data_IF_626066595523
#
_entry.id   IF_626066595523
#
_cell.length_a   1.000
_cell.length_b   1.000
_cell.length_c   1.000
_cell.angle_alpha   90.00
_cell.angle_beta   90.00
_cell.angle_gamma   90.00
#
_symmetry.space_group_name_H-M   'P 1'
#
loop_
_entity.id
_entity.type
_entity.pdbx_description
1 polymer ?
#
# COMPACT_ATOMS: atom_id res chain seq x y z
N UNK A 1 8.85 -11.80 9.66
CA UNK A 1 8.00 -10.82 9.34
C UNK A 1 8.89 -9.99 10.16
N UNK A 2 8.95 -8.27 10.05
CA UNK A 2 9.50 -7.41 11.05
C UNK A 2 8.94 -6.36 11.28
N UNK A 3 9.22 -5.53 12.62
CA UNK A 3 8.28 -4.30 12.72
C UNK A 3 9.10 -3.35 12.12
N UNK A 4 8.11 -2.51 11.24
CA UNK A 4 8.85 -1.42 10.41
C UNK A 4 8.00 -0.14 10.69
N UNK A 5 8.27 0.95 10.64
CA UNK A 5 7.96 2.14 10.71
C UNK A 5 7.13 2.61 9.22
N UNK A 6 6.04 2.22 8.97
CA UNK A 6 5.18 3.01 7.70
C UNK A 6 4.44 4.32 7.69
N UNK A 7 4.41 5.28 6.82
CA UNK A 7 3.89 6.53 6.46
C UNK A 7 2.16 6.12 6.51
N UNK A 8 1.45 6.76 7.43
CA UNK A 8 0.44 7.48 7.70
C UNK A 8 -0.11 8.68 6.62
N UNK A 9 -0.95 8.29 5.69
CA UNK A 9 -1.67 9.47 4.63
C UNK A 9 -2.82 9.54 5.19
N UNK A 10 -3.20 11.26 4.82
CA UNK A 10 -4.16 11.67 5.66
C UNK A 10 -5.27 12.46 4.46
N UNK A 11 -6.09 12.61 4.26
CA UNK A 11 -6.93 13.11 2.85
C UNK A 11 -7.92 12.11 2.14
N UNK A 12 -8.37 12.82 1.56
CA UNK A 12 -9.56 12.00 0.24
C UNK A 12 -8.80 11.39 -0.71
N UNK A 13 -8.53 9.56 -1.19
CA UNK A 13 -7.56 8.95 -2.13
C UNK A 13 -7.86 9.02 -2.87
N UNK A 14 -7.53 8.47 -4.28
CA UNK A 14 -7.93 8.83 -5.94
C UNK A 14 -8.64 7.42 -5.91
N UNK A 15 -9.33 7.29 -7.05
CA UNK A 15 -10.10 6.22 -7.71
C UNK A 15 -8.89 4.74 -7.12
N UNK A 16 -8.55 5.15 -8.13
CA UNK A 16 -6.98 4.46 -8.57
C UNK A 16 -6.40 3.64 -7.08
N UNK A 17 -6.36 4.40 -5.90
CA UNK A 17 -5.65 3.85 -4.59
C UNK A 17 -6.78 2.93 -4.20
N UNK A 18 -8.27 3.43 -4.13
CA UNK A 18 -9.25 2.33 -3.74
C UNK A 18 -8.96 1.00 -4.45
N UNK A 19 -8.51 1.18 -5.71
CA UNK A 19 -8.74 -0.17 -6.61
C UNK A 19 -7.53 -1.03 -5.74
N UNK A 20 -6.51 -0.58 -5.60
CA UNK A 20 -4.95 -0.85 -5.54
C UNK A 20 -5.19 -1.46 -3.44
N UNK A 21 -6.07 -0.71 -2.94
CA UNK A 21 -6.42 -1.07 -1.57
C UNK A 21 -7.12 -2.30 -1.28
N UNK A 22 -7.92 -2.75 -2.34
CA UNK A 22 -8.64 -4.10 -2.63
C UNK A 22 -8.03 -5.25 -2.54
N UNK A 23 -6.82 -4.71 -4.10
CA UNK A 23 -5.70 -5.85 -4.52
C UNK A 23 -4.60 -6.15 -2.78
N UNK A 24 -4.62 -4.57 -2.48
CA UNK A 24 -3.87 -4.97 -0.75
C UNK A 24 -4.04 -5.89 -0.14
N UNK A 25 -5.34 -5.41 -0.01
CA UNK A 25 -6.15 -6.20 0.99
C UNK A 25 -5.87 -8.05 1.19
N UNK A 26 -6.19 -8.28 0.16
CA UNK A 26 -6.26 -9.73 -0.52
C UNK A 26 -4.92 -10.69 -0.63
N UNK A 27 -3.87 -9.33 -1.72
CA UNK A 27 -2.47 -10.31 -2.07
C UNK A 27 -1.49 -10.25 -0.93
N UNK A 28 -1.21 -8.84 -1.11
CA UNK A 28 -0.36 -8.75 -0.09
C UNK A 28 -0.82 -7.48 1.52
N UNK A 29 -1.33 -7.73 2.11
CA UNK A 29 -1.49 -7.11 3.71
C UNK A 29 -0.68 -6.71 4.21
N UNK A 30 0.20 -7.17 4.44
CA UNK A 30 1.73 -7.20 5.24
C UNK A 30 2.80 -6.23 4.45
N UNK A 31 2.40 -5.37 3.13
CA UNK A 31 3.43 -4.86 2.94
C UNK A 31 4.25 -3.53 3.33
N UNK A 32 4.71 -3.06 3.36
CA UNK A 32 5.47 -1.86 3.64
C UNK A 32 4.76 -0.73 3.33
N UNK A 33 3.82 -0.25 2.29
CA UNK A 33 3.41 1.03 1.81
C UNK A 33 2.67 1.30 3.08
N UNK A 34 2.11 3.12 2.74
CA UNK A 34 1.98 3.80 3.35
C UNK A 34 0.27 3.32 3.22
N UNK A 35 -0.50 3.80 4.37
CA UNK A 35 -1.66 3.18 5.34
C UNK A 35 -2.38 4.59 5.30
N UNK A 36 -3.76 4.86 4.54
CA UNK A 36 -4.87 5.20 5.50
C UNK A 36 -4.77 6.04 6.15
N UNK A 37 -5.01 6.67 7.30
CA UNK A 37 -5.51 7.18 8.68
C UNK A 37 -6.51 7.84 8.52
N UNK A 38 -7.24 8.24 7.38
CA UNK A 38 -8.85 8.45 7.39
C UNK A 38 -8.68 9.85 6.35
N UNK A 39 -9.95 9.89 6.23
CA UNK A 39 -10.47 11.10 5.15
C UNK A 39 -10.33 12.32 5.32
N UNK A 40 -9.66 12.96 6.84
CA UNK A 40 -9.73 13.99 6.73
C UNK A 40 -7.70 14.60 6.66
N UNK A 41 -7.92 15.69 6.21
CA UNK A 41 -6.22 16.54 6.46
C UNK A 41 -5.40 16.72 6.86
N UNK A 42 -4.37 16.05 7.31
CA UNK A 42 -3.21 15.89 8.54
C UNK A 42 -1.94 15.78 7.95
N UNK A 43 -0.72 16.64 9.17
CA UNK A 43 0.51 15.88 8.54
C UNK A 43 0.44 14.29 8.55
N UNK A 44 1.30 14.20 7.87
CA UNK A 44 1.90 12.54 8.11
C UNK A 44 2.82 12.04 9.01
N UNK A 45 2.02 10.81 9.89
CA UNK A 45 2.31 10.54 11.04
C UNK A 45 3.39 9.07 10.36
N UNK A 46 3.79 8.60 11.35
CA UNK A 46 4.33 7.03 10.97
C UNK A 46 3.62 5.93 12.22
N UNK A 47 3.40 5.12 11.76
CA UNK A 47 3.22 3.88 12.73
C UNK A 47 4.05 2.64 12.21
N UNK A 48 3.78 2.09 13.82
CA UNK A 48 4.48 0.36 13.57
C UNK A 48 3.51 -0.53 13.40
N UNK A 49 3.89 -1.49 12.12
CA UNK A 49 3.50 -2.53 11.46
C UNK A 49 4.38 -3.57 11.49
N UNK A 50 3.64 -4.58 11.13
CA UNK A 50 4.68 -5.82 10.64
C UNK A 50 4.53 -5.80 9.04
N UNK A 51 5.61 -5.79 8.79
CA UNK A 51 5.93 -6.11 7.05
C UNK A 51 6.55 -7.35 6.80
N UNK A 52 5.68 -7.84 6.20
CA UNK A 52 6.16 -9.40 4.93
C UNK A 52 6.95 -8.96 4.17
N UNK A 53 8.29 -9.51 3.81
CA UNK A 53 9.37 -9.40 3.00
C UNK A 53 7.93 -9.90 1.63
N UNK A 54 7.77 -11.48 1.59
CA UNK A 54 6.61 -12.13 0.73
C UNK A 54 6.21 -11.40 0.11
N UNK A 55 5.17 -10.55 0.48
CA UNK A 55 4.23 -9.19 0.71
C UNK A 55 4.50 -8.53 -0.28
N UNK A 56 5.92 -8.09 0.02
CA UNK A 56 6.46 -6.49 -0.46
C UNK A 56 6.79 -7.17 -2.23
N UNK A 57 7.24 -8.70 -2.27
CA UNK A 57 8.05 -9.33 -3.77
C UNK A 57 6.53 -9.49 -4.34
N UNK A 58 5.29 -10.31 -3.77
CA UNK A 58 4.27 -10.43 -4.57
C UNK A 58 3.73 -9.01 -4.93
N UNK A 59 3.86 -7.98 -4.25
CA UNK A 59 3.45 -6.21 -4.66
C UNK A 59 4.21 -5.97 -5.98
N UNK A 60 5.40 -6.02 -5.64
CA UNK A 60 6.35 -5.83 -7.05
C UNK A 60 6.43 -6.17 -8.49
N UNK A 61 5.76 -7.67 -7.81
CA UNK A 61 5.38 -8.46 -9.25
C UNK A 61 4.28 -8.01 -9.45
N UNK A 62 2.79 -7.65 -8.73
CA UNK A 62 1.03 -7.33 -9.18
C UNK A 62 2.30 -5.59 -10.47
N UNK A 63 2.99 -5.06 -9.44
CA UNK A 63 3.15 -3.55 -10.23
C UNK A 63 3.82 -3.43 -11.38
N UNK A 64 4.37 -4.75 -11.60
CA UNK A 64 5.20 -5.10 -13.26
C UNK A 64 4.14 -5.26 -14.07
N UNK A 65 3.27 -6.47 -13.49
CA UNK A 65 2.47 -6.82 -14.52
C UNK A 65 1.66 -5.95 -15.08
N UNK A 66 0.83 -4.81 -14.17
CA UNK A 66 -0.24 -3.55 -14.31
C UNK A 66 0.45 -2.22 -15.15
N UNK A 67 1.93 -2.29 -15.07
CA UNK A 67 2.80 -1.32 -15.92
C UNK A 67 3.12 -1.39 -17.32
N UNK A 68 2.60 -3.13 -17.30
CA UNK A 68 2.98 -3.61 -18.74
C UNK A 68 1.72 -3.94 -19.55
N UNK A 69 0.27 -4.00 -18.66
CA UNK A 69 -0.77 -4.15 -18.92
C UNK A 69 -0.98 -2.61 -19.69
N UNK A 70 -0.51 -1.75 -19.43
CA UNK A 70 -0.71 -0.56 -19.89
C UNK A 70 0.00 -0.04 -20.82
N UNK A 71 0.81 -0.58 -21.63
CA UNK A 71 1.96 -0.46 -22.92
C UNK A 71 1.19 -1.07 -24.35
N UNK A 72 -0.08 -1.82 -23.88
CA UNK A 72 -0.54 -2.41 -25.17
C UNK A 72 -1.83 -1.75 -25.64
#
# INVERSE_FOLDING_TARGET
MEVKQVRISYGLPSRAFFDYAEVRSESFPNCDDSVLGGCIVREITHAEKNVCEQCNTARDEWRKAENDNDKD
#
